data_IF_994019363537
#
_entry.id   IF_994019363537
#
_cell.length_a   1.000
_cell.length_b   1.000
_cell.length_c   1.000
_cell.angle_alpha   90.00
_cell.angle_beta   90.00
_cell.angle_gamma   90.00
#
_symmetry.space_group_name_H-M   'P 1'
#
loop_
_entity.id
_entity.type
_entity.pdbx_description
1 polymer ?
2 non-polymer ?
3 non-polymer ?
4 water ?
#
# COMPACT_ATOMS: atom_id res chain seq x y z
N UNK A 9 10.42 7.76 2.99
CA UNK A 9 9.84 9.06 2.44
C UNK A 9 8.95 8.97 1.19
N UNK A 10 8.96 7.83 0.48
CA UNK A 10 8.01 7.69 -0.63
C UNK A 10 6.65 7.44 0.01
N UNK A 11 5.63 8.05 -0.56
CA UNK A 11 4.25 7.78 -0.24
C UNK A 11 3.78 6.76 -1.27
N UNK A 12 3.12 5.70 -0.82
CA UNK A 12 2.68 4.71 -1.77
C UNK A 12 1.20 4.86 -1.86
N UNK A 13 0.65 4.77 -3.07
CA UNK A 13 -0.73 4.95 -3.23
C UNK A 13 -1.16 4.02 -4.29
N UNK A 14 -2.42 3.63 -4.22
CA UNK A 14 -3.02 2.80 -5.27
C UNK A 14 -4.29 3.48 -5.71
N UNK A 15 -4.47 3.61 -7.04
CA UNK A 15 -5.65 4.30 -7.56
C UNK A 15 -6.41 3.37 -8.44
N UNK A 16 -7.73 3.48 -8.43
CA UNK A 16 -8.55 2.72 -9.38
C UNK A 16 -8.40 3.42 -10.69
N UNK A 17 -8.90 2.81 -11.73
CA UNK A 17 -8.72 3.39 -13.03
C UNK A 17 -9.51 4.70 -13.21
N UNK A 18 -10.52 4.95 -12.38
CA UNK A 18 -11.24 6.21 -12.42
C UNK A 18 -10.66 7.30 -11.49
N UNK A 19 -9.56 7.00 -10.81
CA UNK A 19 -8.84 7.99 -9.93
C UNK A 19 -9.12 7.91 -8.43
N UNK A 20 -10.05 7.03 -8.10
CA UNK A 20 -10.42 6.78 -6.74
C UNK A 20 -9.20 6.23 -6.03
N UNK A 21 -8.95 6.80 -4.86
CA UNK A 21 -7.83 6.39 -4.06
C UNK A 21 -8.26 5.12 -3.31
N UNK A 22 -7.65 4.00 -3.69
CA UNK A 22 -7.89 2.67 -3.09
C UNK A 22 -7.09 2.55 -1.80
N UNK A 23 -5.87 3.08 -1.82
CA UNK A 23 -4.98 2.98 -0.68
C UNK A 23 -3.97 4.10 -0.74
N UNK A 24 -3.52 4.57 0.42
CA UNK A 24 -2.42 5.48 0.47
C UNK A 24 -1.72 5.16 1.78
N UNK A 25 -0.39 5.23 1.78
CA UNK A 25 0.31 4.86 3.00
C UNK A 25 0.15 5.88 4.11
N UNK A 26 0.56 5.51 5.34
CA UNK A 26 0.21 6.30 6.54
C UNK A 26 0.97 7.60 6.57
N UNK A 27 2.04 7.72 5.77
CA UNK A 27 2.78 9.00 5.73
C UNK A 27 2.10 10.10 4.90
N UNK A 28 0.90 9.84 4.43
CA UNK A 28 0.09 10.88 3.88
C UNK A 28 -0.11 12.03 4.88
N UNK A 29 -0.29 11.70 6.16
CA UNK A 29 -0.50 12.72 7.19
C UNK A 29 0.71 13.63 7.28
N UNK A 30 1.89 13.03 7.49
CA UNK A 30 3.16 13.77 7.50
C UNK A 30 3.38 14.75 6.35
N UNK A 31 3.21 14.26 5.14
CA UNK A 31 3.56 15.02 3.93
C UNK A 31 2.43 15.86 3.37
N UNK A 32 1.19 15.43 3.54
CA UNK A 32 0.10 16.03 2.82
C UNK A 32 -0.94 16.59 3.74
N UNK A 33 -0.83 16.32 5.04
CA UNK A 33 -1.76 16.90 6.01
C UNK A 33 -3.01 16.11 6.26
N UNK A 34 -3.21 15.04 5.49
CA UNK A 34 -4.38 14.20 5.60
C UNK A 34 -4.04 12.80 6.11
N UNK A 35 -4.86 12.30 7.02
CA UNK A 35 -4.78 10.88 7.44
C UNK A 35 -5.18 10.00 6.27
N UNK A 36 -4.75 8.73 6.25
CA UNK A 36 -5.09 7.85 5.10
C UNK A 36 -6.57 7.76 4.94
N UNK A 37 -7.27 7.73 6.07
CA UNK A 37 -8.72 7.61 6.05
C UNK A 37 -9.42 8.80 5.46
N UNK A 38 -8.74 9.95 5.44
CA UNK A 38 -9.32 11.15 4.89
C UNK A 38 -9.18 11.19 3.38
N UNK A 39 -8.26 10.38 2.85
CA UNK A 39 -8.01 10.31 1.41
C UNK A 39 -8.57 9.08 0.74
N UNK A 40 -8.45 7.92 1.41
CA UNK A 40 -8.95 6.70 0.79
C UNK A 40 -10.43 6.83 0.53
N UNK A 41 -10.85 6.43 -0.67
CA UNK A 41 -12.24 6.55 -1.06
C UNK A 41 -12.60 7.82 -1.77
N UNK A 42 -11.71 8.80 -1.70
CA UNK A 42 -11.89 10.06 -2.45
C UNK A 42 -11.14 9.96 -3.76
N UNK A 43 -11.38 10.90 -4.67
CA UNK A 43 -10.70 10.89 -5.94
C UNK A 43 -9.43 11.66 -5.79
N UNK A 44 -8.37 11.21 -6.43
CA UNK A 44 -7.13 11.96 -6.27
C UNK A 44 -7.33 13.42 -6.75
N UNK A 45 -8.19 13.64 -7.76
CA UNK A 45 -8.36 15.04 -8.30
C UNK A 45 -8.77 16.06 -7.25
N UNK A 46 -9.39 15.58 -6.19
CA UNK A 46 -9.97 16.37 -5.14
C UNK A 46 -8.85 17.09 -4.42
N UNK A 47 -7.64 16.49 -4.43
CA UNK A 47 -6.51 17.01 -3.66
C UNK A 47 -5.50 17.77 -4.49
N UNK A 48 -5.68 17.81 -5.81
CA UNK A 48 -4.71 18.39 -6.70
C UNK A 48 -4.99 19.85 -6.91
N UNK A 49 -3.93 20.62 -7.15
CA UNK A 49 -4.19 21.97 -7.62
C UNK A 49 -5.09 21.97 -8.82
N UNK A 50 -6.08 22.87 -8.87
CA UNK A 50 -7.05 22.74 -9.93
C UNK A 50 -6.42 22.79 -11.32
N UNK A 51 -5.28 23.46 -11.48
CA UNK A 51 -4.64 23.53 -12.78
C UNK A 51 -3.89 22.31 -13.23
N UNK A 52 -3.68 21.38 -12.31
CA UNK A 52 -2.87 20.21 -12.59
C UNK A 52 -3.71 18.99 -12.85
N UNK A 53 -5.02 19.16 -12.98
CA UNK A 53 -5.93 18.03 -13.12
C UNK A 53 -5.87 17.30 -14.49
N UNK A 54 -5.77 18.04 -15.59
CA UNK A 54 -5.58 17.39 -16.90
C UNK A 54 -4.22 16.64 -16.93
N UNK A 55 -3.16 17.36 -16.56
CA UNK A 55 -1.82 16.82 -16.55
C UNK A 55 -1.71 15.48 -15.81
N UNK A 56 -2.22 15.42 -14.58
CA UNK A 56 -2.16 14.20 -13.80
C UNK A 56 -3.07 13.11 -14.35
N UNK A 57 -4.32 13.41 -14.65
CA UNK A 57 -5.21 12.36 -15.17
C UNK A 57 -4.62 11.71 -16.43
N UNK A 58 -4.05 12.55 -17.27
CA UNK A 58 -3.50 12.12 -18.52
C UNK A 58 -2.26 11.24 -18.28
N UNK A 59 -1.40 11.67 -17.36
CA UNK A 59 -0.21 10.92 -17.01
C UNK A 59 -0.54 9.47 -16.61
N UNK A 60 -1.53 9.34 -15.74
CA UNK A 60 -1.76 8.04 -15.13
C UNK A 60 -2.65 7.14 -15.97
N UNK A 61 -3.32 7.71 -16.97
CA UNK A 61 -4.01 6.90 -18.01
C UNK A 61 -3.03 6.21 -18.98
N UNK A 62 -2.00 6.95 -19.36
CA UNK A 62 -0.99 6.49 -20.31
C UNK A 62 -0.13 5.33 -19.87
N UNK A 63 0.24 4.45 -20.79
CA UNK A 63 0.99 3.24 -20.44
C UNK A 63 2.48 3.48 -20.32
N UNK A 64 2.99 4.37 -21.16
CA UNK A 64 4.43 4.50 -21.28
C UNK A 64 4.90 5.62 -20.44
N UNK A 65 5.93 5.40 -19.64
CA UNK A 65 6.46 6.50 -18.79
C UNK A 65 7.97 6.47 -18.79
N UNK A 66 8.59 7.62 -18.54
CA UNK A 66 9.98 7.64 -18.20
C UNK A 66 10.15 8.64 -17.08
N UNK A 67 9.81 9.89 -17.31
CA UNK A 67 9.94 10.93 -16.27
C UNK A 67 8.78 10.78 -15.32
N UNK A 68 9.00 11.16 -14.06
CA UNK A 68 7.87 11.29 -13.10
C UNK A 68 6.89 12.38 -13.48
N UNK A 69 5.78 12.45 -12.74
CA UNK A 69 4.76 13.50 -13.01
C UNK A 69 5.00 14.41 -11.86
N UNK A 70 5.17 15.71 -12.13
CA UNK A 70 5.38 16.73 -11.16
C UNK A 70 4.12 17.56 -11.12
N UNK A 71 3.54 17.70 -9.92
CA UNK A 71 2.29 18.41 -9.79
C UNK A 71 2.12 18.95 -8.38
N UNK A 72 1.13 19.84 -8.24
CA UNK A 72 0.85 20.44 -6.94
C UNK A 72 -0.26 19.70 -6.24
N UNK A 73 -0.04 19.42 -4.98
CA UNK A 73 -1.07 18.85 -4.14
C UNK A 73 -1.51 19.95 -3.18
N UNK A 74 -2.80 20.07 -2.89
CA UNK A 74 -3.24 21.02 -1.86
C UNK A 74 -3.36 20.33 -0.53
N UNK A 75 -2.52 20.69 0.43
CA UNK A 75 -2.59 20.09 1.72
C UNK A 75 -3.86 20.44 2.46
N UNK A 76 -4.10 19.75 3.58
CA UNK A 76 -5.27 20.03 4.38
C UNK A 76 -5.35 21.49 4.84
N UNK A 77 -4.20 22.14 5.04
CA UNK A 77 -4.25 23.51 5.51
C UNK A 77 -4.42 24.51 4.33
N UNK A 78 -4.73 24.00 3.15
CA UNK A 78 -5.02 24.88 2.04
C UNK A 78 -3.81 25.55 1.46
N UNK A 79 -2.63 24.92 1.60
CA UNK A 79 -1.41 25.43 0.96
C UNK A 79 -0.85 24.36 0.03
N UNK A 80 -0.04 24.77 -0.94
CA UNK A 80 0.46 23.87 -2.02
C UNK A 80 1.66 23.13 -1.52
N UNK A 81 1.76 21.85 -1.88
CA UNK A 81 3.06 21.19 -1.83
C UNK A 81 3.35 20.56 -3.22
N UNK A 82 4.57 20.72 -3.72
CA UNK A 82 4.90 20.08 -5.03
C UNK A 82 5.32 18.65 -4.81
N UNK A 83 4.88 17.74 -5.65
CA UNK A 83 5.32 16.34 -5.50
C UNK A 83 5.64 15.78 -6.86
N UNK A 84 6.45 14.74 -6.88
CA UNK A 84 6.60 13.96 -8.11
C UNK A 84 6.15 12.56 -7.83
N UNK A 85 5.51 11.95 -8.82
CA UNK A 85 4.98 10.61 -8.68
C UNK A 85 5.38 9.79 -9.88
N UNK A 86 5.53 8.49 -9.65
CA UNK A 86 5.91 7.56 -10.72
C UNK A 86 5.12 6.27 -10.52
N UNK A 87 4.71 5.64 -11.61
CA UNK A 87 4.13 4.30 -11.58
C UNK A 87 5.19 3.32 -11.06
N UNK A 88 4.86 2.63 -9.96
CA UNK A 88 5.81 1.92 -9.06
C UNK A 88 5.85 0.43 -9.39
N UNK A 89 4.73 -0.12 -9.87
CA UNK A 89 4.62 -1.55 -10.18
C UNK A 89 3.57 -1.59 -11.26
N UNK A 90 3.80 -2.39 -12.29
CA UNK A 90 2.84 -2.41 -13.39
C UNK A 90 2.36 -3.82 -13.73
N UNK A 98 -9.38 -2.70 -16.37
CA UNK A 98 -9.64 -2.32 -14.98
C UNK A 98 -8.46 -2.71 -14.11
N UNK A 99 -7.33 -2.04 -14.39
CA UNK A 99 -6.10 -2.22 -13.63
C UNK A 99 -5.97 -1.03 -12.69
N UNK A 100 -5.52 -1.33 -11.49
CA UNK A 100 -5.23 -0.33 -10.55
C UNK A 100 -3.86 0.18 -10.90
N UNK A 101 -3.63 1.43 -10.55
CA UNK A 101 -2.32 2.03 -10.69
C UNK A 101 -1.63 2.06 -9.34
N UNK A 102 -0.43 1.48 -9.26
CA UNK A 102 0.36 1.56 -8.03
C UNK A 102 1.44 2.63 -8.24
N UNK A 103 1.42 3.69 -7.44
CA UNK A 103 2.37 4.78 -7.63
C UNK A 103 3.15 5.04 -6.36
N UNK A 104 4.33 5.61 -6.53
CA UNK A 104 5.13 6.10 -5.42
C UNK A 104 5.25 7.59 -5.67
N UNK A 105 5.26 8.36 -4.59
CA UNK A 105 5.39 9.80 -4.75
C UNK A 105 6.17 10.41 -3.61
N UNK A 106 6.73 11.59 -3.88
CA UNK A 106 7.48 12.26 -2.85
C UNK A 106 7.36 13.73 -3.00
N UNK A 107 7.40 14.38 -1.87
CA UNK A 107 7.39 15.82 -1.83
C UNK A 107 8.72 16.34 -2.38
N UNK A 108 8.65 17.29 -3.32
CA UNK A 108 9.88 17.99 -3.72
C UNK A 108 10.05 19.14 -2.74
N UNK B 9 8.64 -3.77 11.01
CA UNK B 9 7.29 -3.16 10.72
C UNK B 9 6.28 -4.11 9.98
N UNK B 10 5.09 -3.60 9.72
CA UNK B 10 4.00 -4.37 9.16
C UNK B 10 4.10 -4.50 7.64
N UNK B 11 3.52 -5.57 7.13
CA UNK B 11 3.31 -5.72 5.71
C UNK B 11 1.90 -5.19 5.44
N UNK B 12 1.76 -4.33 4.42
CA UNK B 12 0.44 -3.80 4.05
C UNK B 12 -0.04 -4.42 2.78
N UNK B 13 -1.32 -4.80 2.72
CA UNK B 13 -1.75 -5.45 1.52
C UNK B 13 -3.14 -4.91 1.28
N UNK B 14 -3.55 -4.91 0.02
CA UNK B 14 -4.87 -4.53 -0.38
C UNK B 14 -5.37 -5.67 -1.19
N UNK B 15 -6.55 -6.20 -0.82
CA UNK B 15 -7.17 -7.29 -1.60
C UNK B 15 -8.41 -6.78 -2.25
N UNK B 16 -8.70 -7.27 -3.45
CA UNK B 16 -10.03 -7.08 -4.04
C UNK B 16 -11.00 -7.98 -3.29
N UNK B 17 -12.29 -7.76 -3.54
CA UNK B 17 -13.34 -8.54 -2.88
C UNK B 17 -13.24 -10.07 -3.16
N UNK B 18 -12.60 -10.46 -4.25
CA UNK B 18 -12.41 -11.90 -4.56
C UNK B 18 -11.11 -12.46 -4.03
N UNK B 19 -10.37 -11.64 -3.27
CA UNK B 19 -9.08 -12.01 -2.66
C UNK B 19 -7.85 -11.85 -3.53
N UNK B 20 -8.03 -11.29 -4.73
CA UNK B 20 -6.89 -10.89 -5.56
C UNK B 20 -6.05 -9.86 -4.86
N UNK B 21 -4.73 -10.03 -4.89
CA UNK B 21 -3.79 -9.09 -4.24
C UNK B 21 -3.63 -7.94 -5.23
N UNK B 22 -4.20 -6.81 -4.85
CA UNK B 22 -4.14 -5.54 -5.63
C UNK B 22 -2.82 -4.84 -5.36
N UNK B 23 -2.39 -4.93 -4.12
CA UNK B 23 -1.15 -4.34 -3.66
C UNK B 23 -0.57 -5.06 -2.46
N UNK B 24 0.75 -5.07 -2.37
CA UNK B 24 1.41 -5.50 -1.16
C UNK B 24 2.68 -4.69 -1.04
N UNK B 25 3.09 -4.35 0.18
CA UNK B 25 4.25 -3.53 0.37
C UNK B 25 5.55 -4.29 0.06
N UNK B 26 6.63 -3.54 -0.17
CA UNK B 26 7.89 -4.09 -0.69
C UNK B 26 8.56 -5.04 0.27
N UNK B 27 8.24 -4.93 1.57
CA UNK B 27 8.78 -5.88 2.55
C UNK B 27 8.20 -7.26 2.46
N UNK B 28 7.35 -7.50 1.44
CA UNK B 28 6.89 -8.85 1.16
C UNK B 28 8.11 -9.73 0.90
N UNK B 29 9.09 -9.24 0.09
CA UNK B 29 10.31 -10.03 -0.19
C UNK B 29 11.01 -10.43 1.11
N UNK B 30 11.29 -9.46 1.97
CA UNK B 30 11.94 -9.72 3.28
C UNK B 30 11.27 -10.81 4.09
N UNK B 31 9.95 -10.73 4.16
CA UNK B 31 9.23 -11.57 5.14
C UNK B 31 8.60 -12.81 4.59
N UNK B 32 8.20 -12.74 3.31
CA UNK B 32 7.43 -13.83 2.70
C UNK B 32 8.19 -14.51 1.60
N UNK B 33 9.32 -13.92 1.18
CA UNK B 33 10.20 -14.52 0.19
C UNK B 33 9.82 -14.22 -1.25
N UNK B 34 8.76 -13.43 -1.43
CA UNK B 34 8.20 -13.04 -2.72
C UNK B 34 8.39 -11.55 -2.94
N UNK B 35 8.80 -11.17 -4.15
CA UNK B 35 8.75 -9.77 -4.55
C UNK B 35 7.30 -9.35 -4.67
N UNK B 36 7.03 -8.05 -4.55
CA UNK B 36 5.66 -7.58 -4.66
C UNK B 36 5.02 -8.01 -5.96
N UNK B 37 5.83 -7.96 -7.04
CA UNK B 37 5.45 -8.37 -8.38
C UNK B 37 5.04 -9.82 -8.53
N UNK B 38 5.56 -10.66 -7.62
CA UNK B 38 5.25 -12.07 -7.62
C UNK B 38 3.93 -12.37 -6.92
N UNK B 39 3.47 -11.42 -6.10
CA UNK B 39 2.24 -11.58 -5.35
C UNK B 39 1.07 -10.82 -5.97
N UNK B 40 1.33 -9.59 -6.41
CA UNK B 40 0.27 -8.73 -6.90
C UNK B 40 -0.35 -9.40 -8.11
N UNK B 41 -1.68 -9.50 -8.16
CA UNK B 41 -2.35 -10.15 -9.29
C UNK B 41 -2.72 -11.60 -9.04
N UNK B 42 -2.08 -12.18 -8.03
CA UNK B 42 -2.39 -13.52 -7.56
C UNK B 42 -3.38 -13.43 -6.43
N UNK B 43 -4.12 -14.50 -6.20
CA UNK B 43 -5.04 -14.57 -5.07
C UNK B 43 -4.22 -14.85 -3.81
N UNK B 44 -4.59 -14.20 -2.71
CA UNK B 44 -3.88 -14.44 -1.45
C UNK B 44 -3.94 -15.94 -1.04
N UNK B 45 -5.08 -16.58 -1.26
CA UNK B 45 -5.34 -18.03 -1.02
C UNK B 45 -4.18 -18.89 -1.48
N UNK B 46 -3.61 -18.55 -2.62
CA UNK B 46 -2.54 -19.36 -3.23
C UNK B 46 -1.30 -19.49 -2.32
N UNK B 47 -1.11 -18.53 -1.42
CA UNK B 47 0.12 -18.46 -0.64
C UNK B 47 -0.11 -19.04 0.73
N UNK B 48 -1.35 -19.45 0.97
CA UNK B 48 -1.72 -19.83 2.31
C UNK B 48 -1.71 -21.34 2.47
N UNK B 49 -1.33 -21.74 3.67
CA UNK B 49 -1.37 -23.15 3.96
C UNK B 49 -2.77 -23.67 3.71
N UNK B 50 -2.88 -24.83 3.11
CA UNK B 50 -4.20 -25.29 2.78
C UNK B 50 -5.14 -25.38 3.96
N UNK B 51 -4.62 -25.69 5.14
CA UNK B 51 -5.51 -25.82 6.27
C UNK B 51 -6.09 -24.52 6.79
N UNK B 52 -5.53 -23.39 6.32
CA UNK B 52 -5.84 -22.08 6.87
C UNK B 52 -6.59 -21.27 5.81
N UNK B 53 -6.67 -21.80 4.60
CA UNK B 53 -7.20 -20.97 3.53
C UNK B 53 -8.62 -20.46 3.81
N UNK B 54 -9.53 -21.34 4.21
CA UNK B 54 -10.92 -20.96 4.52
C UNK B 54 -11.01 -20.03 5.72
N UNK B 55 -10.23 -20.33 6.75
CA UNK B 55 -10.14 -19.47 7.94
C UNK B 55 -9.87 -18.01 7.56
N UNK B 56 -8.86 -17.80 6.68
CA UNK B 56 -8.47 -16.44 6.28
C UNK B 56 -9.52 -15.80 5.38
N UNK B 57 -10.04 -16.56 4.41
CA UNK B 57 -11.02 -15.99 3.54
C UNK B 57 -12.22 -15.55 4.34
N UNK B 58 -12.69 -16.45 5.21
CA UNK B 58 -13.83 -16.21 6.09
C UNK B 58 -13.58 -14.94 6.97
N UNK B 59 -12.41 -14.83 7.56
CA UNK B 59 -12.10 -13.71 8.41
C UNK B 59 -12.23 -12.39 7.68
N UNK B 60 -11.72 -12.34 6.45
CA UNK B 60 -11.71 -11.03 5.75
C UNK B 60 -13.00 -10.67 5.04
N UNK B 61 -13.90 -11.65 4.84
CA UNK B 61 -15.27 -11.37 4.37
C UNK B 61 -16.17 -10.93 5.51
N UNK B 62 -15.90 -11.44 6.73
CA UNK B 62 -16.73 -11.09 7.90
C UNK B 62 -16.59 -9.61 8.22
N UNK B 63 -17.63 -8.98 8.74
CA UNK B 63 -17.51 -7.56 9.06
C UNK B 63 -17.01 -7.36 10.48
N UNK B 64 -17.32 -8.31 11.35
CA UNK B 64 -17.09 -8.10 12.76
C UNK B 64 -15.77 -8.71 13.11
N UNK B 65 -14.89 -7.90 13.66
CA UNK B 65 -13.60 -8.37 14.14
C UNK B 65 -13.27 -7.82 15.49
N UNK B 66 -12.48 -8.55 16.25
CA UNK B 66 -11.80 -8.00 17.42
C UNK B 66 -10.38 -8.55 17.38
N UNK B 67 -10.20 -9.87 17.51
CA UNK B 67 -8.85 -10.42 17.46
C UNK B 67 -8.34 -10.50 16.03
N UNK B 68 -7.00 -10.45 15.88
CA UNK B 68 -6.49 -10.69 14.52
C UNK B 68 -6.69 -12.11 14.03
N UNK B 69 -6.36 -12.36 12.75
CA UNK B 69 -6.43 -13.71 12.17
C UNK B 69 -4.99 -14.25 12.20
N UNK B 70 -4.78 -15.45 12.76
CA UNK B 70 -3.45 -16.05 12.82
C UNK B 70 -3.48 -17.24 11.86
N UNK B 71 -2.50 -17.30 10.95
CA UNK B 71 -2.49 -18.35 9.95
C UNK B 71 -1.06 -18.59 9.46
N UNK B 72 -0.90 -19.64 8.68
CA UNK B 72 0.39 -20.00 8.07
C UNK B 72 0.46 -19.56 6.62
N UNK B 73 1.51 -18.81 6.30
CA UNK B 73 1.79 -18.34 4.97
C UNK B 73 2.86 -19.25 4.45
N UNK B 74 2.75 -19.70 3.19
CA UNK B 74 3.81 -20.56 2.65
C UNK B 74 4.77 -19.67 1.83
N UNK B 75 5.96 -19.50 2.37
CA UNK B 75 7.03 -18.73 1.69
C UNK B 75 7.48 -19.29 0.36
N UNK B 76 8.18 -18.47 -0.42
CA UNK B 76 8.55 -18.93 -1.74
C UNK B 76 9.39 -20.21 -1.73
N UNK B 77 10.22 -20.37 -0.69
CA UNK B 77 11.01 -21.59 -0.50
C UNK B 77 10.21 -22.79 0.04
N UNK B 78 8.88 -22.68 0.08
CA UNK B 78 7.98 -23.79 0.42
C UNK B 78 8.02 -24.15 1.89
N UNK B 79 8.42 -23.19 2.72
CA UNK B 79 8.36 -23.37 4.18
C UNK B 79 7.39 -22.41 4.78
N UNK B 80 6.96 -22.70 6.00
CA UNK B 80 5.84 -21.98 6.61
C UNK B 80 6.37 -20.83 7.40
N UNK B 81 5.70 -19.69 7.36
CA UNK B 81 5.85 -18.73 8.43
C UNK B 81 4.46 -18.41 9.01
N UNK B 82 4.39 -18.24 10.32
CA UNK B 82 3.15 -17.86 10.99
C UNK B 82 3.01 -16.37 10.93
N UNK B 83 1.81 -15.92 10.60
CA UNK B 83 1.55 -14.48 10.54
C UNK B 83 0.25 -14.17 11.23
N UNK B 84 0.12 -12.93 11.70
CA UNK B 84 -1.13 -12.42 12.19
C UNK B 84 -1.50 -11.25 11.30
N UNK B 85 -2.77 -11.16 10.99
CA UNK B 85 -3.28 -10.07 10.11
C UNK B 85 -4.57 -9.49 10.68
N UNK B 86 -4.79 -8.23 10.38
CA UNK B 86 -6.00 -7.52 10.83
C UNK B 86 -6.34 -6.52 9.78
N UNK B 87 -7.61 -6.16 9.71
CA UNK B 87 -7.99 -4.94 8.93
C UNK B 87 -7.17 -3.74 9.46
N UNK B 88 -6.53 -3.02 8.53
CA UNK B 88 -5.73 -1.82 8.87
C UNK B 88 -6.56 -0.55 8.77
N UNK B 89 -7.40 -0.45 7.76
CA UNK B 89 -8.18 0.79 7.56
C UNK B 89 -9.51 0.25 7.21
N UNK B 90 -10.58 0.73 7.86
CA UNK B 90 -11.91 0.19 7.50
C UNK B 90 -12.34 0.85 6.19
N UNK B 91 -12.81 0.05 5.23
CA UNK B 91 -13.19 0.60 3.90
C UNK B 91 -14.70 0.51 3.64
N UNK B 99 -16.00 -4.18 -2.50
CA UNK B 99 -15.23 -3.53 -1.42
C UNK B 99 -13.82 -4.09 -1.48
N UNK B 100 -12.81 -3.26 -1.18
CA UNK B 100 -11.44 -3.75 -1.09
C UNK B 100 -11.15 -3.90 0.35
N UNK B 101 -10.20 -4.76 0.65
CA UNK B 101 -9.74 -4.92 2.02
C UNK B 101 -8.31 -4.45 2.18
N UNK B 102 -8.09 -3.63 3.21
CA UNK B 102 -6.78 -3.08 3.50
C UNK B 102 -6.38 -3.72 4.79
N UNK B 103 -5.36 -4.58 4.73
CA UNK B 103 -4.96 -5.30 5.93
C UNK B 103 -3.50 -5.04 6.25
N UNK B 104 -3.13 -5.21 7.52
CA UNK B 104 -1.72 -5.17 7.90
C UNK B 104 -1.43 -6.57 8.39
N UNK B 105 -0.21 -7.05 8.19
CA UNK B 105 0.11 -8.36 8.74
C UNK B 105 1.53 -8.39 9.16
N UNK B 106 1.84 -9.32 10.03
CA UNK B 106 3.22 -9.37 10.51
C UNK B 106 3.58 -10.77 10.88
N UNK B 107 4.83 -11.12 10.65
CA UNK B 107 5.36 -12.42 10.95
C UNK B 107 5.43 -12.56 12.47
N UNK B 108 5.00 -13.72 12.99
CA UNK B 108 5.04 -13.92 14.43
C UNK B 108 6.45 -14.28 14.87
N UNK C 9 -17.37 -5.47 43.24
CA UNK C 9 -16.90 -6.66 42.44
C UNK C 9 -16.51 -6.17 41.05
N UNK C 10 -15.52 -6.79 40.41
CA UNK C 10 -15.29 -6.53 38.99
C UNK C 10 -16.49 -7.01 38.14
N UNK C 11 -16.58 -6.49 36.92
CA UNK C 11 -17.52 -7.01 35.95
C UNK C 11 -16.76 -8.08 35.23
N UNK C 12 -17.35 -9.26 35.14
CA UNK C 12 -16.63 -10.32 34.46
C UNK C 12 -17.27 -10.53 33.09
N UNK C 13 -16.50 -10.81 32.04
CA UNK C 13 -17.07 -10.96 30.73
C UNK C 13 -16.32 -12.00 29.93
N UNK C 14 -17.00 -12.55 28.95
CA UNK C 14 -16.32 -13.38 27.95
C UNK C 14 -16.72 -12.80 26.57
N UNK C 15 -15.71 -12.61 25.71
CA UNK C 15 -15.94 -12.25 24.31
C UNK C 15 -15.50 -13.35 23.41
N UNK C 16 -16.26 -13.58 22.36
CA UNK C 16 -15.77 -14.47 21.28
C UNK C 16 -14.63 -13.75 20.59
N UNK C 17 -13.85 -14.46 19.78
CA UNK C 17 -12.69 -13.83 19.14
C UNK C 17 -13.11 -12.65 18.23
N UNK C 18 -14.33 -12.69 17.70
CA UNK C 18 -14.81 -11.60 16.84
C UNK C 18 -15.44 -10.43 17.58
N UNK C 19 -15.46 -10.55 18.90
CA UNK C 19 -15.84 -9.40 19.79
C UNK C 19 -17.27 -9.52 20.28
N UNK C 20 -17.99 -10.59 19.92
CA UNK C 20 -19.36 -10.78 20.43
C UNK C 20 -19.29 -11.07 21.93
N UNK C 21 -20.14 -10.44 22.71
CA UNK C 21 -20.20 -10.74 24.17
C UNK C 21 -20.89 -12.05 24.36
N UNK C 22 -20.13 -13.00 24.89
CA UNK C 22 -20.67 -14.31 25.17
C UNK C 22 -21.34 -14.28 26.54
N UNK C 23 -20.71 -13.57 27.47
CA UNK C 23 -21.18 -13.49 28.83
C UNK C 23 -20.78 -12.17 29.43
N UNK C 24 -21.62 -11.53 30.28
CA UNK C 24 -21.16 -10.50 31.16
C UNK C 24 -21.98 -10.64 32.39
N UNK C 25 -21.38 -10.31 33.53
CA UNK C 25 -22.04 -10.49 34.78
C UNK C 25 -23.06 -9.37 35.05
N UNK C 26 -23.94 -9.63 36.00
CA UNK C 26 -25.18 -8.86 36.16
C UNK C 26 -24.95 -7.48 36.70
N UNK C 27 -23.76 -7.25 37.24
CA UNK C 27 -23.37 -5.93 37.70
C UNK C 27 -23.06 -4.99 36.54
N UNK C 28 -23.25 -5.48 35.33
CA UNK C 28 -23.19 -4.59 34.18
C UNK C 28 -24.27 -3.54 34.36
N UNK C 29 -25.34 -3.86 35.11
CA UNK C 29 -26.44 -2.87 35.17
C UNK C 29 -26.04 -1.71 36.06
N UNK C 30 -25.46 -2.04 37.18
CA UNK C 30 -25.02 -1.05 38.14
C UNK C 30 -23.98 -0.10 37.55
N UNK C 31 -23.01 -0.65 36.82
CA UNK C 31 -21.87 0.15 36.33
C UNK C 31 -22.04 0.69 34.93
N UNK C 32 -22.74 -0.04 34.06
CA UNK C 32 -22.79 0.31 32.62
C UNK C 32 -24.20 0.67 32.15
N UNK C 33 -25.17 0.51 33.03
CA UNK C 33 -26.53 0.90 32.75
C UNK C 33 -27.31 -0.10 31.94
N UNK C 34 -26.67 -1.19 31.56
CA UNK C 34 -27.34 -2.27 30.81
C UNK C 34 -27.50 -3.54 31.63
N UNK C 35 -28.66 -4.18 31.55
CA UNK C 35 -28.83 -5.55 32.10
C UNK C 35 -27.96 -6.53 31.30
N UNK C 36 -27.46 -7.59 31.96
CA UNK C 36 -26.53 -8.50 31.28
C UNK C 36 -27.17 -9.07 30.05
N UNK C 37 -28.50 -9.25 30.06
CA UNK C 37 -29.17 -9.87 28.90
C UNK C 37 -29.32 -8.87 27.73
N UNK C 38 -29.25 -7.57 28.02
CA UNK C 38 -29.21 -6.55 26.94
C UNK C 38 -27.88 -6.49 26.20
N UNK C 39 -26.83 -7.03 26.80
CA UNK C 39 -25.50 -6.99 26.24
C UNK C 39 -25.04 -8.32 25.67
N UNK C 40 -25.32 -9.41 26.38
CA UNK C 40 -25.00 -10.74 25.87
C UNK C 40 -25.57 -10.93 24.47
N UNK C 41 -24.72 -11.35 23.51
CA UNK C 41 -25.21 -11.50 22.11
C UNK C 41 -24.89 -10.35 21.18
N UNK C 42 -24.67 -9.18 21.75
CA UNK C 42 -24.22 -7.98 21.01
C UNK C 42 -22.70 -7.87 20.96
N UNK C 43 -22.21 -7.09 20.02
CA UNK C 43 -20.76 -6.91 19.93
C UNK C 43 -20.32 -5.85 20.89
N UNK C 44 -19.19 -6.08 21.52
CA UNK C 44 -18.70 -5.08 22.45
C UNK C 44 -18.57 -3.72 21.77
N UNK C 45 -18.05 -3.71 20.53
CA UNK C 45 -17.79 -2.44 19.86
C UNK C 45 -18.99 -1.53 19.84
N UNK C 46 -20.20 -2.09 19.86
CA UNK C 46 -21.45 -1.35 19.78
C UNK C 46 -21.68 -0.36 20.91
N UNK C 47 -21.01 -0.65 22.01
CA UNK C 47 -21.16 0.12 23.22
C UNK C 47 -20.00 1.05 23.38
N UNK C 48 -19.08 1.06 22.42
CA UNK C 48 -17.87 1.84 22.59
C UNK C 48 -18.01 3.14 21.91
N UNK C 49 -17.37 4.13 22.52
CA UNK C 49 -17.22 5.40 21.87
C UNK C 49 -16.73 5.15 20.44
N UNK C 50 -17.31 5.87 19.48
CA UNK C 50 -17.01 5.68 18.06
C UNK C 50 -15.52 5.61 17.78
N UNK C 51 -14.76 6.46 18.47
CA UNK C 51 -13.34 6.59 18.20
C UNK C 51 -12.57 5.43 18.77
N UNK C 52 -13.21 4.65 19.64
CA UNK C 52 -12.51 3.58 20.36
C UNK C 52 -12.76 2.22 19.73
N UNK C 53 -13.82 2.14 18.94
CA UNK C 53 -14.31 0.88 18.36
C UNK C 53 -13.32 0.20 17.48
N UNK C 54 -12.82 0.90 16.46
CA UNK C 54 -11.86 0.23 15.56
C UNK C 54 -10.52 0.06 16.30
N UNK C 55 -10.19 1.08 17.08
CA UNK C 55 -8.92 1.16 17.80
C UNK C 55 -8.68 0.01 18.72
N UNK C 56 -9.72 -0.44 19.44
CA UNK C 56 -9.60 -1.49 20.49
C UNK C 56 -9.09 -2.82 19.88
N UNK C 57 -9.33 -3.02 18.57
CA UNK C 57 -8.73 -4.15 17.91
C UNK C 57 -7.23 -4.08 18.08
N UNK C 58 -6.69 -2.87 18.12
CA UNK C 58 -5.24 -2.73 18.11
C UNK C 58 -4.57 -3.36 19.34
N UNK C 59 -5.32 -3.40 20.43
CA UNK C 59 -4.86 -4.01 21.64
C UNK C 59 -4.47 -5.49 21.39
N UNK C 60 -5.26 -6.18 20.56
CA UNK C 60 -5.09 -7.59 20.34
C UNK C 60 -4.05 -7.90 19.26
N UNK C 61 -3.53 -6.88 18.57
CA UNK C 61 -2.60 -7.13 17.47
C UNK C 61 -1.23 -6.97 18.03
N UNK C 62 -1.18 -6.29 19.15
CA UNK C 62 0.10 -5.84 19.67
C UNK C 62 0.34 -6.50 21.03
N UNK C 63 1.59 -6.45 21.50
CA UNK C 63 1.88 -7.09 22.81
C UNK C 63 0.98 -6.45 23.88
N UNK C 64 0.49 -7.25 24.82
CA UNK C 64 -0.36 -6.70 25.91
C UNK C 64 -0.30 -7.48 27.23
N UNK C 65 0.87 -8.01 27.60
CA UNK C 65 0.98 -8.78 28.85
C UNK C 65 0.73 -7.81 30.02
N UNK C 66 -0.24 -8.16 30.85
CA UNK C 66 -0.70 -7.33 31.98
C UNK C 66 -1.09 -5.88 31.60
N UNK C 67 -1.29 -5.63 30.31
CA UNK C 67 -1.72 -4.32 29.86
C UNK C 67 -3.20 -4.17 29.96
N UNK C 68 -3.64 -3.07 30.60
CA UNK C 68 -5.06 -2.73 30.62
C UNK C 68 -5.58 -2.48 29.23
N UNK C 69 -6.72 -3.06 28.92
CA UNK C 69 -7.45 -2.69 27.75
C UNK C 69 -8.49 -1.66 28.23
N UNK C 70 -8.23 -0.38 27.95
CA UNK C 70 -9.01 0.72 28.51
C UNK C 70 -9.76 1.44 27.40
N UNK C 71 -11.04 1.69 27.63
CA UNK C 71 -11.86 2.27 26.58
C UNK C 71 -13.03 3.01 27.21
N UNK C 72 -13.63 3.88 26.41
CA UNK C 72 -14.77 4.66 26.79
C UNK C 72 -15.94 3.82 26.40
N UNK C 73 -16.78 3.51 27.38
CA UNK C 73 -18.00 2.71 27.18
C UNK C 73 -19.17 3.71 27.19
N UNK C 74 -20.12 3.58 26.27
CA UNK C 74 -21.29 4.47 26.31
C UNK C 74 -22.35 3.73 27.08
N UNK C 75 -22.77 4.27 28.21
CA UNK C 75 -23.76 3.66 29.04
C UNK C 75 -25.12 3.75 28.36
N UNK C 76 -26.11 3.11 28.94
CA UNK C 76 -27.40 3.13 28.34
C UNK C 76 -27.87 4.58 28.26
N UNK C 77 -27.50 5.42 29.26
CA UNK C 77 -27.96 6.81 29.31
C UNK C 77 -27.21 7.73 28.38
N UNK C 78 -26.41 7.12 27.51
CA UNK C 78 -25.59 7.77 26.47
C UNK C 78 -24.39 8.52 26.96
N UNK C 79 -24.11 8.43 28.26
CA UNK C 79 -22.93 9.10 28.79
C UNK C 79 -21.78 8.12 28.83
N UNK C 80 -20.56 8.62 28.79
CA UNK C 80 -19.39 7.74 28.80
C UNK C 80 -18.79 7.52 30.18
N UNK C 81 -18.30 6.31 30.39
CA UNK C 81 -17.44 5.97 31.51
C UNK C 81 -16.19 5.35 30.92
N UNK C 82 -15.06 5.52 31.60
CA UNK C 82 -13.87 4.79 31.24
C UNK C 82 -13.88 3.43 31.96
N UNK C 83 -13.57 2.40 31.18
CA UNK C 83 -13.53 1.01 31.67
C UNK C 83 -12.13 0.49 31.48
N UNK C 84 -11.52 -0.02 32.55
CA UNK C 84 -10.22 -0.66 32.54
C UNK C 84 -10.36 -2.18 32.62
N UNK C 85 -9.86 -2.90 31.62
CA UNK C 85 -10.04 -4.34 31.59
C UNK C 85 -8.75 -5.11 31.68
N UNK C 86 -8.73 -6.19 32.51
CA UNK C 86 -7.67 -7.22 32.49
C UNK C 86 -8.17 -8.30 31.54
N UNK C 87 -7.30 -8.77 30.67
CA UNK C 87 -7.65 -9.65 29.61
C UNK C 87 -6.82 -10.97 29.72
N UNK C 88 -7.48 -12.10 29.52
CA UNK C 88 -6.79 -13.38 29.41
C UNK C 88 -7.37 -14.11 28.18
N UNK C 89 -6.52 -14.70 27.38
CA UNK C 89 -7.01 -15.40 26.21
C UNK C 89 -6.93 -16.88 26.47
N UNK C 90 -8.06 -17.59 26.25
CA UNK C 90 -8.08 -19.07 26.27
C UNK C 90 -7.98 -19.54 24.81
N UNK C 91 -6.89 -20.22 24.48
CA UNK C 91 -6.68 -20.68 23.15
C UNK C 91 -6.82 -22.20 23.11
N UNK C 92 -7.71 -22.72 22.28
CA UNK C 92 -7.99 -24.14 22.30
C UNK C 92 -7.77 -24.66 20.91
N UNK C 93 -6.80 -25.57 20.79
CA UNK C 93 -6.39 -26.08 19.48
C UNK C 93 -6.86 -27.51 19.39
N UNK C 94 -7.84 -27.76 18.53
CA UNK C 94 -8.29 -29.13 18.24
C UNK C 94 -8.22 -29.35 16.72
N UNK C 95 -9.33 -29.75 16.09
CA UNK C 95 -9.46 -29.76 14.63
C UNK C 95 -9.26 -28.32 14.16
N UNK C 96 -9.76 -27.39 14.95
CA UNK C 96 -9.62 -25.99 14.63
C UNK C 96 -9.03 -25.29 15.87
N UNK C 97 -8.66 -24.02 15.72
CA UNK C 97 -8.20 -23.24 16.89
C UNK C 97 -9.30 -22.24 17.27
N UNK C 98 -9.64 -22.15 18.57
CA UNK C 98 -10.66 -21.27 19.09
C UNK C 98 -9.91 -20.37 20.03
N UNK C 99 -10.24 -19.09 20.03
CA UNK C 99 -9.78 -18.16 21.05
C UNK C 99 -10.98 -17.51 21.69
N UNK C 100 -10.96 -17.42 23.02
CA UNK C 100 -12.00 -16.77 23.75
C UNK C 100 -11.31 -15.76 24.63
N UNK C 101 -11.93 -14.59 24.80
CA UNK C 101 -11.37 -13.51 25.60
C UNK C 101 -12.08 -13.44 26.93
N UNK C 102 -11.33 -13.53 28.04
CA UNK C 102 -11.91 -13.48 29.34
C UNK C 102 -11.55 -12.10 29.89
N UNK C 103 -12.57 -11.35 30.36
CA UNK C 103 -12.33 -9.97 30.84
C UNK C 103 -12.64 -9.85 32.32
N UNK C 104 -11.82 -9.10 33.05
CA UNK C 104 -12.18 -8.71 34.41
C UNK C 104 -12.08 -7.20 34.34
N UNK C 105 -13.18 -6.48 34.51
CA UNK C 105 -13.07 -5.04 34.28
C UNK C 105 -13.71 -4.18 35.34
N UNK C 106 -13.41 -2.90 35.30
CA UNK C 106 -14.02 -1.98 36.22
C UNK C 106 -14.12 -0.60 35.61
N UNK C 107 -15.20 0.08 35.95
CA UNK C 107 -15.31 1.49 35.64
C UNK C 107 -14.32 2.29 36.51
N UNK C 108 -13.53 3.14 35.86
CA UNK C 108 -12.62 4.00 36.62
C UNK C 108 -13.46 5.12 37.21
N UNK C 109 -13.44 5.22 38.54
CA UNK C 109 -14.24 6.16 39.31
C UNK C 109 -13.33 6.63 40.41
N UNK C 110 -13.76 7.59 41.22
CA UNK C 110 -13.00 7.89 42.45
C UNK C 110 -13.15 6.79 43.50
N UNK D 9 32.18 10.00 -32.64
CA UNK D 9 31.11 10.92 -32.21
C UNK D 9 30.15 10.22 -31.22
N UNK D 10 29.73 10.96 -30.22
CA UNK D 10 28.64 10.50 -29.36
C UNK D 10 27.38 10.34 -30.22
N UNK D 11 26.42 9.56 -29.69
CA UNK D 11 25.12 9.40 -30.33
C UNK D 11 24.31 10.45 -29.67
N UNK D 12 23.56 11.25 -30.46
CA UNK D 12 22.79 12.29 -29.82
C UNK D 12 21.33 11.89 -29.95
N UNK D 13 20.55 12.11 -28.90
CA UNK D 13 19.15 11.75 -28.98
C UNK D 13 18.32 12.77 -28.19
N UNK D 14 17.04 12.77 -28.48
CA UNK D 14 16.01 13.49 -27.72
C UNK D 14 14.88 12.48 -27.39
N UNK D 15 14.39 12.47 -26.12
CA UNK D 15 13.24 11.67 -25.74
C UNK D 15 12.12 12.63 -25.33
N UNK D 16 10.90 12.27 -25.64
CA UNK D 16 9.74 12.89 -24.99
C UNK D 16 9.78 12.50 -23.51
N UNK D 17 9.02 13.22 -22.69
CA UNK D 17 9.04 12.91 -21.26
C UNK D 17 8.57 11.47 -20.93
N UNK D 18 7.82 10.88 -21.85
CA UNK D 18 7.31 9.51 -21.67
C UNK D 18 8.23 8.45 -22.23
N UNK D 19 9.41 8.85 -22.68
CA UNK D 19 10.43 7.90 -23.16
C UNK D 19 10.44 7.63 -24.66
N UNK D 20 9.50 8.22 -25.40
CA UNK D 20 9.46 8.05 -26.88
C UNK D 20 10.67 8.74 -27.47
N UNK D 21 11.30 8.05 -28.43
CA UNK D 21 12.48 8.64 -29.10
C UNK D 21 12.01 9.62 -30.14
N UNK D 22 12.35 10.89 -29.92
CA UNK D 22 11.90 11.94 -30.86
C UNK D 22 12.97 12.02 -31.92
N UNK D 23 14.22 11.89 -31.51
CA UNK D 23 15.35 11.99 -32.42
C UNK D 23 16.50 11.10 -31.98
N UNK D 24 17.24 10.50 -32.91
CA UNK D 24 18.54 9.95 -32.55
C UNK D 24 19.36 10.07 -33.77
N UNK D 25 20.65 10.29 -33.58
CA UNK D 25 21.51 10.53 -34.73
C UNK D 25 21.84 9.24 -35.48
N UNK D 26 22.32 9.40 -36.71
CA UNK D 26 22.43 8.29 -37.66
C UNK D 26 23.44 7.25 -37.27
N UNK D 27 24.36 7.62 -36.37
CA UNK D 27 25.34 6.66 -35.88
C UNK D 27 24.77 5.67 -34.88
N UNK D 28 23.46 5.75 -34.68
CA UNK D 28 22.72 4.63 -34.06
C UNK D 28 22.97 3.34 -34.86
N UNK D 29 23.21 3.45 -36.15
CA UNK D 29 23.35 2.22 -36.94
C UNK D 29 24.68 1.54 -36.62
N UNK D 30 25.73 2.34 -36.54
CA UNK D 30 27.06 1.82 -36.28
C UNK D 30 27.13 1.17 -34.89
N UNK D 31 26.56 1.83 -33.89
CA UNK D 31 26.77 1.45 -32.51
C UNK D 31 25.68 0.55 -31.94
N UNK D 32 24.46 0.69 -32.43
CA UNK D 32 23.29 0.05 -31.82
C UNK D 32 22.63 -0.90 -32.75
N UNK D 33 23.04 -0.86 -34.02
CA UNK D 33 22.60 -1.81 -35.05
C UNK D 33 21.29 -1.42 -35.69
N UNK D 34 20.76 -0.29 -35.24
CA UNK D 34 19.51 0.29 -35.78
C UNK D 34 19.74 1.54 -36.56
N UNK D 35 19.07 1.63 -37.72
CA UNK D 35 18.98 2.93 -38.42
C UNK D 35 18.20 3.90 -37.59
N UNK D 36 18.53 5.19 -37.66
CA UNK D 36 17.83 6.18 -36.83
C UNK D 36 16.34 6.13 -37.07
N UNK D 37 15.92 5.85 -38.29
CA UNK D 37 14.49 5.76 -38.57
C UNK D 37 13.77 4.51 -38.03
N UNK D 38 14.53 3.49 -37.63
CA UNK D 38 13.98 2.33 -36.92
C UNK D 38 13.73 2.59 -35.46
N UNK D 39 14.37 3.63 -34.91
CA UNK D 39 14.25 3.96 -33.51
C UNK D 39 13.33 5.15 -33.22
N UNK D 40 13.30 6.16 -34.10
CA UNK D 40 12.54 7.37 -33.85
C UNK D 40 11.10 6.95 -33.90
N UNK D 41 10.30 7.38 -32.90
CA UNK D 41 8.91 6.96 -32.84
C UNK D 41 8.67 5.79 -31.91
N UNK D 42 9.72 5.06 -31.54
CA UNK D 42 9.60 3.93 -30.63
C UNK D 42 10.04 4.40 -29.25
N UNK D 43 9.71 3.61 -28.23
CA UNK D 43 10.07 4.01 -26.89
C UNK D 43 11.38 3.42 -26.56
N UNK D 44 12.21 4.17 -25.85
CA UNK D 44 13.48 3.65 -25.43
C UNK D 44 13.35 2.34 -24.70
N UNK D 45 12.30 2.17 -23.89
CA UNK D 45 12.17 0.95 -23.05
C UNK D 45 11.99 -0.37 -23.85
N UNK D 46 11.60 -0.24 -25.12
CA UNK D 46 11.55 -1.34 -26.07
C UNK D 46 12.94 -1.97 -26.33
N UNK D 47 13.99 -1.17 -26.18
CA UNK D 47 15.33 -1.66 -26.49
C UNK D 47 16.10 -2.08 -25.23
N UNK D 48 15.38 -2.23 -24.11
CA UNK D 48 15.97 -2.57 -22.85
C UNK D 48 15.30 -3.81 -22.26
N UNK D 49 16.08 -4.56 -21.50
CA UNK D 49 15.57 -5.63 -20.65
C UNK D 49 14.95 -4.97 -19.42
N UNK D 50 14.18 -5.75 -18.66
CA UNK D 50 13.44 -5.21 -17.52
C UNK D 50 14.30 -4.54 -16.49
N UNK D 51 15.44 -5.15 -16.21
CA UNK D 51 16.42 -4.60 -15.25
C UNK D 51 16.80 -3.20 -15.62
N UNK D 52 17.02 -3.02 -16.93
CA UNK D 52 17.48 -1.76 -17.45
C UNK D 52 16.36 -0.75 -17.55
N UNK D 53 15.15 -1.22 -17.79
CA UNK D 53 14.01 -0.31 -17.82
C UNK D 53 13.89 0.37 -16.45
N UNK D 54 14.04 -0.41 -15.39
CA UNK D 54 13.86 0.07 -14.03
C UNK D 54 14.97 1.01 -13.65
N UNK D 55 16.18 0.62 -14.01
CA UNK D 55 17.39 1.43 -13.86
C UNK D 55 17.25 2.84 -14.46
N UNK D 56 16.73 2.89 -15.68
CA UNK D 56 16.66 4.14 -16.38
C UNK D 56 15.51 4.98 -15.84
N UNK D 57 14.37 4.34 -15.60
CA UNK D 57 13.24 5.11 -15.08
C UNK D 57 13.58 5.61 -13.70
N UNK D 58 14.32 4.81 -12.92
CA UNK D 58 14.81 5.28 -11.59
C UNK D 58 15.65 6.53 -11.63
N UNK D 59 16.52 6.61 -12.63
CA UNK D 59 17.35 7.76 -12.84
C UNK D 59 16.57 9.08 -12.80
N UNK D 60 15.40 9.07 -13.43
CA UNK D 60 14.59 10.28 -13.53
C UNK D 60 13.72 10.55 -12.33
N UNK D 61 13.75 9.66 -11.34
CA UNK D 61 12.99 9.86 -10.09
C UNK D 61 13.81 10.62 -9.05
N UNK D 62 15.12 10.78 -9.25
CA UNK D 62 15.90 11.70 -8.40
C UNK D 62 16.63 12.78 -9.20
N UNK D 65 21.90 14.40 -10.02
CA UNK D 65 22.62 13.17 -10.35
C UNK D 65 24.11 13.35 -10.51
N UNK D 66 24.88 12.49 -9.84
CA UNK D 66 26.33 12.57 -9.86
C UNK D 66 26.94 11.99 -11.15
N UNK D 67 26.25 11.04 -11.75
CA UNK D 67 26.78 10.35 -12.92
C UNK D 67 25.75 10.29 -14.03
N UNK D 68 26.23 10.06 -15.26
CA UNK D 68 25.35 9.75 -16.37
C UNK D 68 24.59 8.44 -16.09
N UNK D 69 23.56 8.19 -16.89
CA UNK D 69 22.76 7.00 -16.78
C UNK D 69 23.43 5.90 -17.59
N UNK D 70 23.85 4.83 -16.91
CA UNK D 70 24.52 3.73 -17.61
C UNK D 70 23.59 2.53 -17.59
N UNK D 71 23.35 1.92 -18.75
CA UNK D 71 22.41 0.82 -18.89
C UNK D 71 22.76 -0.08 -20.08
N UNK D 72 22.20 -1.29 -20.09
CA UNK D 72 22.35 -2.19 -21.25
C UNK D 72 21.26 -1.96 -22.27
N UNK D 73 21.69 -1.84 -23.52
CA UNK D 73 20.87 -1.62 -24.64
C UNK D 73 20.91 -2.90 -25.44
N UNK D 74 19.74 -3.32 -25.91
CA UNK D 74 19.70 -4.51 -26.77
C UNK D 74 19.83 -4.06 -28.21
N UNK D 75 20.93 -4.42 -28.85
CA UNK D 75 21.17 -4.00 -30.22
C UNK D 75 20.20 -4.74 -31.09
N UNK D 76 20.12 -4.34 -32.35
CA UNK D 76 19.26 -5.03 -33.30
C UNK D 76 19.53 -6.51 -33.41
N UNK D 77 20.79 -6.95 -33.23
CA UNK D 77 21.12 -8.34 -33.37
C UNK D 77 20.85 -9.16 -32.12
N UNK D 78 20.17 -8.53 -31.14
CA UNK D 78 19.74 -9.14 -29.87
C UNK D 78 20.83 -9.22 -28.82
N UNK D 79 22.00 -8.66 -29.11
CA UNK D 79 23.08 -8.75 -28.15
C UNK D 79 23.10 -7.43 -27.41
N UNK D 80 23.66 -7.40 -26.22
CA UNK D 80 23.63 -6.16 -25.47
C UNK D 80 24.94 -5.40 -25.59
N UNK D 81 24.83 -4.06 -25.50
CA UNK D 81 25.99 -3.18 -25.29
C UNK D 81 25.72 -2.29 -24.06
N UNK D 82 26.79 -1.88 -23.36
CA UNK D 82 26.65 -0.92 -22.28
C UNK D 82 26.67 0.49 -22.88
N UNK D 83 25.74 1.33 -22.45
CA UNK D 83 25.66 2.69 -22.98
C UNK D 83 25.74 3.63 -21.79
N UNK D 84 26.53 4.70 -21.91
CA UNK D 84 26.52 5.75 -20.90
C UNK D 84 25.83 6.98 -21.47
N UNK D 85 24.75 7.44 -20.81
CA UNK D 85 23.93 8.58 -21.31
C UNK D 85 24.00 9.81 -20.43
N UNK D 86 24.51 10.91 -20.99
CA UNK D 86 24.50 12.25 -20.33
C UNK D 86 23.16 12.88 -20.60
N UNK D 87 22.51 13.37 -19.54
CA UNK D 87 21.12 13.83 -19.64
C UNK D 87 20.98 15.33 -19.43
N UNK D 88 20.20 16.02 -20.27
CA UNK D 88 19.83 17.38 -19.91
C UNK D 88 18.35 17.52 -20.09
N UNK D 89 17.65 18.16 -19.16
CA UNK D 89 16.22 18.34 -19.33
C UNK D 89 15.94 19.76 -19.81
N UNK D 90 15.19 19.87 -20.90
CA UNK D 90 14.63 21.18 -21.25
C UNK D 90 13.17 21.26 -20.77
N UNK D 91 12.87 22.24 -19.92
CA UNK D 91 11.57 22.35 -19.33
C UNK D 91 10.98 23.65 -19.83
N UNK D 92 9.79 23.58 -20.40
CA UNK D 92 9.16 24.77 -20.91
C UNK D 92 7.75 24.86 -20.35
N UNK D 93 7.45 26.04 -19.82
CA UNK D 93 6.20 26.30 -19.15
C UNK D 93 5.38 27.17 -20.06
N UNK D 94 4.37 26.59 -20.68
CA UNK D 94 3.45 27.37 -21.52
C UNK D 94 2.04 27.35 -20.95
N UNK D 95 1.25 26.36 -21.37
CA UNK D 95 -0.10 26.17 -20.87
C UNK D 95 -0.08 25.02 -19.90
N UNK D 96 0.69 23.99 -20.27
CA UNK D 96 1.07 22.91 -19.39
C UNK D 96 2.60 23.03 -19.34
N UNK D 97 3.25 22.46 -18.33
CA UNK D 97 4.72 22.42 -18.35
C UNK D 97 5.10 21.16 -19.11
N UNK D 98 6.03 21.29 -20.05
CA UNK D 98 6.49 20.14 -20.83
C UNK D 98 8.00 19.97 -20.70
N UNK D 99 8.47 18.72 -20.80
CA UNK D 99 9.90 18.41 -20.53
C UNK D 99 10.38 17.55 -21.66
N UNK D 100 11.59 17.82 -22.14
CA UNK D 100 12.19 17.01 -23.18
C UNK D 100 13.50 16.60 -22.65
N UNK D 101 13.93 15.40 -23.03
CA UNK D 101 15.18 14.88 -22.52
C UNK D 101 16.19 14.87 -23.66
N UNK D 102 17.31 15.55 -23.44
CA UNK D 102 18.42 15.61 -24.41
C UNK D 102 19.46 14.65 -23.95
N UNK D 103 19.85 13.72 -24.82
CA UNK D 103 20.86 12.72 -24.46
C UNK D 103 22.10 12.86 -25.29
N UNK D 104 23.24 12.61 -24.68
CA UNK D 104 24.48 12.46 -25.39
C UNK D 104 24.98 11.09 -24.92
N UNK D 105 25.12 10.11 -25.81
CA UNK D 105 25.36 8.70 -25.38
C UNK D 105 26.58 8.12 -26.04
N UNK D 106 27.23 7.18 -25.37
CA UNK D 106 28.28 6.43 -26.04
C UNK D 106 28.25 4.98 -25.59
N UNK D 107 28.62 4.08 -26.48
CA UNK D 107 28.67 2.63 -26.15
C UNK D 107 29.99 2.46 -25.40
N UNK D 108 29.96 1.82 -24.24
CA UNK D 108 31.17 1.60 -23.46
C UNK D 108 31.79 0.35 -24.02
N UNK D 109 32.89 0.51 -24.74
CA UNK D 109 33.41 -0.64 -25.48
C UNK D 109 34.23 -1.59 -24.62
N UNK D 110 34.17 -2.86 -24.99
CA UNK D 110 34.96 -3.88 -24.35
C UNK D 110 36.42 -3.64 -24.70
N UNK D 111 37.27 -3.82 -23.70
CA UNK D 111 38.69 -3.71 -23.91
C UNK D 111 39.29 -5.11 -23.88
#
# INVERSE_FOLDING_TARGET
>A
GEFPLQTKTDIHAVLASNGRIIYISANSKLHLGYLQGEMIGSFLKTFLHEEDQFLVESYFYNEHHLMPCTFRFIKKDHTIVWVEAAVEIVTTRAERTEREIILKMKVLEEE
>B
GEFPLQTKTDIHAVLASNGRIIYISANSKLHLGYLQGEMIGSFLKTFLHEEDQFLVESYFYNEHHLMPCTFRFIKKDHTIVWVEAAVEIVTTRAERTEREIILKMKVLEEE
>C
GEFPLQTKTDIHAVLASNGRIIYISANSKLHLGYLQGEMIGSFLKTFLHEEDQFLVESYFYNEHHLMPCTFRFIKKDHTIVWVEAAVEIVTTRAERTEREIILKMKVLEEE
>D
GEFPLQTKTDIHAVLASNGRIIYISANSKLHLGYLQGEMIGSFLKTFLHEEDQFLVESYFYNEHHLMPCTFRFIKKDHTIVWVEAAVEIVTTRAERTEREIILKMKVLEEE
#
